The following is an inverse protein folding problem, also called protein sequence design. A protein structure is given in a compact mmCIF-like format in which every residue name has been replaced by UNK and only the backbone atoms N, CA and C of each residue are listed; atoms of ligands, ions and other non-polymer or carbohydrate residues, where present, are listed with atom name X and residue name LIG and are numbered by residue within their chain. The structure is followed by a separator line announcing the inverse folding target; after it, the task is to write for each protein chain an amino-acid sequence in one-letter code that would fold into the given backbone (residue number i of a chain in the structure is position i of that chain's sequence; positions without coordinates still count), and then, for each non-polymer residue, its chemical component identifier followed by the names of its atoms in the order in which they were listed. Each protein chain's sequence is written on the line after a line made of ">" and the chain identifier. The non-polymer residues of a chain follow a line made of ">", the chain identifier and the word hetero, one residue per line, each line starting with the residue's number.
data_IF_762643585121
#
_entry.id   IF_762643585121
#
_cell.length_a   1.000
_cell.length_b   1.000
_cell.length_c   1.000
_cell.angle_alpha   90.00
_cell.angle_beta   90.00
_cell.angle_gamma   90.00
#
_symmetry.space_group_name_H-M   'P 1'
#
loop_
_entity.id
_entity.type
_entity.pdbx_description
1 polymer ?
#
# COMPACT_ATOMS: atom_id res chain seq x y z
N UNK A 1 0.57 15.79 27.40
CA UNK A 1 1.72 14.41 27.41
C UNK A 1 0.59 13.71 27.76
N UNK A 2 0.12 12.45 26.20
CA UNK A 2 -0.66 11.56 26.79
C UNK A 2 0.02 10.34 26.14
N UNK A 3 -0.37 9.07 26.05
CA UNK A 3 0.15 7.89 26.03
C UNK A 3 -0.21 7.76 24.58
N UNK A 4 0.32 7.47 23.41
CA UNK A 4 -0.11 7.50 21.89
C UNK A 4 -0.63 6.07 21.86
N UNK A 5 -2.13 5.85 21.73
CA UNK A 5 -2.98 4.75 21.75
C UNK A 5 -2.74 3.80 20.47
N UNK A 6 -1.83 3.83 19.40
CA UNK A 6 -1.47 3.29 18.36
C UNK A 6 0.43 2.24 18.80
N UNK A 7 1.24 3.26 19.49
CA UNK A 7 2.69 2.61 19.66
C UNK A 7 2.42 2.30 21.85
N UNK A 8 1.89 3.15 21.79
CA UNK A 8 1.55 2.65 23.60
C UNK A 8 2.76 3.69 23.97
N UNK A 9 3.82 4.95 23.10
CA UNK A 9 5.34 5.42 23.79
C UNK A 9 3.90 6.85 24.47
N UNK A 10 4.65 7.38 25.15
CA UNK A 10 4.32 8.90 25.66
C UNK A 10 4.74 9.79 24.29
N UNK A 11 4.08 10.25 24.52
CA UNK A 11 3.87 11.55 23.63
C UNK A 11 3.90 13.18 23.77
N UNK A 12 4.89 14.05 23.66
CA UNK A 12 5.34 15.31 24.00
C UNK A 12 4.15 16.21 23.49
N UNK A 13 3.15 15.75 22.97
CA UNK A 13 1.69 16.56 22.64
C UNK A 13 0.92 15.91 23.32
N UNK A 14 -0.79 16.31 23.21
CA UNK A 14 -1.90 15.96 23.61
C UNK A 14 -2.35 15.05 22.44
N UNK A 15 -1.76 14.57 21.29
CA UNK A 15 -2.41 13.95 20.08
C UNK A 15 -1.19 12.57 20.25
N UNK A 16 -1.43 11.90 19.30
CA UNK A 16 -1.16 10.78 18.64
C UNK A 16 0.17 10.77 17.98
N UNK A 17 1.48 9.91 17.84
CA UNK A 17 2.25 10.59 17.15
C UNK A 17 1.99 10.63 15.72
N UNK A 18 2.69 11.73 15.04
CA UNK A 18 2.10 11.95 13.65
C UNK A 18 2.49 10.44 12.44
N UNK A 19 3.51 10.30 13.05
CA UNK A 19 4.13 9.04 12.10
C UNK A 19 3.15 7.93 12.63
N UNK A 20 2.71 7.96 13.47
CA UNK A 20 1.78 6.26 13.47
C UNK A 20 0.23 6.78 13.47
N UNK A 21 -0.34 7.59 13.54
CA UNK A 21 -1.41 8.42 12.45
C UNK A 21 -1.22 8.03 11.30
N UNK A 22 -0.36 8.21 9.90
CA UNK A 22 -0.16 8.03 9.22
C UNK A 22 0.04 6.90 9.10
N UNK A 23 0.94 5.92 9.66
CA UNK A 23 1.00 4.47 9.19
C UNK A 23 -0.24 3.62 9.14
N UNK A 24 -1.32 4.23 10.22
CA UNK A 24 -2.73 3.57 10.32
C UNK A 24 -3.37 4.31 9.00
N UNK A 25 -3.15 5.50 8.70
CA UNK A 25 -3.86 5.74 7.38
C UNK A 25 -3.68 4.73 6.02
N UNK A 26 -2.45 4.88 6.06
CA UNK A 26 -1.69 4.17 4.78
C UNK A 26 -2.22 2.75 5.11
N UNK A 27 -1.89 1.85 5.74
CA UNK A 27 -2.13 0.85 6.52
C UNK A 27 -4.48 0.90 6.11
N UNK A 28 -5.15 1.53 6.26
CA UNK A 28 -6.32 1.28 6.52
C UNK A 28 -7.01 2.02 4.80
N UNK A 29 -6.35 3.04 4.40
CA UNK A 29 -6.84 2.94 3.79
C UNK A 29 -6.66 3.13 1.70
N UNK A 30 -5.60 1.75 2.31
CA UNK A 30 -5.51 0.43 1.27
C UNK A 30 -6.60 -0.87 0.72
N UNK A 31 -7.49 -0.05 1.50
CA UNK A 31 -8.73 -1.71 0.65
C UNK A 31 -9.12 -1.14 -0.42
N UNK A 32 -9.60 0.08 -0.45
CA UNK A 32 -10.79 0.78 -1.83
C UNK A 32 -9.87 1.35 -2.35
N UNK A 33 -8.46 1.60 -2.02
CA UNK A 33 -7.46 1.96 -3.16
C UNK A 33 -6.91 0.70 -4.42
N UNK A 34 -6.49 -0.35 -3.51
CA UNK A 34 -6.08 -1.38 -3.90
C UNK A 34 -7.32 -1.98 -4.95
N UNK A 35 -8.39 -1.29 -4.34
CA UNK A 35 -9.77 -1.74 -5.27
C UNK A 35 -9.66 -1.33 -6.75
N UNK A 36 -9.14 -0.20 -6.36
CA UNK A 36 -9.30 1.02 -7.56
C UNK A 36 -8.62 1.16 -8.15
N UNK A 37 -7.11 0.29 -7.70
CA UNK A 37 -6.23 0.31 -8.74
C UNK A 37 -6.09 -0.53 -10.34
N UNK A 38 -6.90 -1.58 -10.18
CA UNK A 38 -6.97 -2.24 -11.44
C UNK A 38 -7.92 -1.44 -12.19
N UNK A 39 -8.68 -1.03 -11.29
CA UNK A 39 -9.50 0.08 -12.45
C UNK A 39 -9.28 1.23 -12.83
N UNK A 40 -8.29 2.09 -12.15
CA UNK A 40 -7.13 3.04 -12.39
C UNK A 40 -5.69 3.01 -13.42
N UNK A 41 -5.52 1.65 -13.41
CA UNK A 41 -4.73 1.58 -14.49
C UNK A 41 -5.01 0.96 -15.70
N UNK A 42 -6.22 0.39 -15.74
CA UNK A 42 -6.53 -0.22 -17.02
C UNK A 42 -6.06 -1.56 -17.41
N UNK A 43 -5.47 -2.38 -16.62
CA UNK A 43 -5.09 -3.25 -16.61
C UNK A 43 -5.43 -4.57 -16.80
N UNK A 44 -6.84 -4.35 -16.45
CA UNK A 44 -8.02 -5.58 -16.76
C UNK A 44 -8.38 -5.48 -17.74
N UNK A 45 -8.08 -4.26 -18.98
CA UNK A 45 -9.14 -4.21 -20.74
C UNK A 45 -8.02 -4.68 -21.46
N UNK A 46 -6.66 -4.49 -21.18
CA UNK A 46 -5.40 -4.45 -22.24
C UNK A 46 -4.10 -4.28 -21.44
N UNK A 47 -3.31 -5.68 -21.30
CA UNK A 47 -2.17 -6.03 -20.88
C UNK A 47 -1.13 -6.39 -22.22
N UNK A 48 -1.87 -5.94 -23.22
CA UNK A 48 -1.01 -5.68 -24.77
C UNK A 48 -0.72 -4.56 -25.13
N UNK A 49 -1.05 -3.42 -24.49
CA UNK A 49 -0.79 -1.69 -24.44
C UNK A 49 0.27 -1.44 -23.21
N UNK A 50 0.56 -2.42 -22.25
CA UNK A 50 1.46 -2.29 -21.39
C UNK A 50 2.78 -1.54 -21.78
N UNK A 51 3.72 -0.59 -21.69
CA UNK A 51 5.10 -0.68 -22.06
C UNK A 51 5.72 -1.53 -21.78
N UNK A 52 6.78 -2.03 -22.06
CA UNK A 52 7.63 -3.00 -22.13
C UNK A 52 8.40 -3.14 -20.53
N UNK A 53 8.21 -1.81 -19.99
CA UNK A 53 9.14 -1.95 -18.75
C UNK A 53 7.97 -2.45 -17.77
N UNK A 54 6.66 -1.90 -17.85
CA UNK A 54 5.62 -2.33 -16.81
C UNK A 54 5.37 -3.61 -17.11
N UNK A 55 5.28 -4.59 -18.43
CA UNK A 55 5.25 -6.15 -18.47
C UNK A 55 6.44 -6.47 -17.48
N UNK A 56 7.75 -6.30 -17.78
CA UNK A 56 8.94 -6.73 -17.12
C UNK A 56 8.58 -6.75 -15.66
N UNK A 57 8.34 -5.51 -15.00
CA UNK A 57 8.03 -4.86 -13.47
C UNK A 57 6.53 -6.33 -13.19
N UNK A 58 5.60 -6.57 -13.96
CA UNK A 58 5.01 -7.57 -13.38
C UNK A 58 5.02 -8.83 -13.67
N UNK A 59 5.69 -9.41 -14.65
CA UNK A 59 6.67 -10.73 -14.52
C UNK A 59 7.81 -11.22 -13.73
N UNK A 60 8.05 -9.88 -13.11
CA UNK A 60 9.11 -10.15 -11.94
C UNK A 60 8.38 -10.51 -10.71
N UNK A 61 7.53 -9.37 -10.55
CA UNK A 61 6.53 -9.73 -9.22
C UNK A 61 5.49 -11.46 -9.17
N UNK A 62 4.69 -11.64 -10.02
CA UNK A 62 4.51 -12.43 -10.08
C UNK A 62 5.36 -13.61 -10.34
N UNK A 63 6.78 -13.83 -10.87
CA UNK A 63 7.88 -14.35 -10.66
C UNK A 63 7.95 -14.98 -8.97
N UNK A 64 8.00 -13.72 -8.58
CA UNK A 64 8.30 -13.80 -7.06
C UNK A 64 7.11 -14.44 -5.96
N UNK A 65 6.28 -13.53 -6.30
CA UNK A 65 5.11 -14.61 -5.77
C UNK A 65 4.69 -15.80 -5.90
N UNK A 66 5.03 -16.41 -7.10
CA UNK A 66 5.08 -18.35 -7.16
C UNK A 66 6.25 -18.63 -6.43
N UNK A 67 6.75 -18.11 -5.65
CA UNK A 67 8.26 -18.71 -5.11
C UNK A 67 8.24 -19.22 -3.97
N UNK A 68 6.94 -19.33 -3.13
CA UNK A 68 6.46 -19.45 -2.05
C UNK A 68 4.85 -20.47 -2.13
N UNK A 69 5.59 -21.36 -2.75
CA UNK A 69 4.80 -23.10 -3.01
C UNK A 69 6.26 -23.48 -2.86
#
# INVERSE_FOLDING_TARGET
>A
MKICSICHRISGTEQDHLDCIQKIRIENEDENFKQSIPEKLELTKNSQNLGIEIKAILEHLTKENKKDD
#
